data_IF_796160610542
#
_entry.id   IF_796160610542
#
_cell.length_a   1.000
_cell.length_b   1.000
_cell.length_c   1.000
_cell.angle_alpha   90.00
_cell.angle_beta   90.00
_cell.angle_gamma   90.00
#
_symmetry.space_group_name_H-M   'P 1'
#
loop_
_entity.id
_entity.type
_entity.pdbx_description
1 polymer ?
#
# COMPACT_ATOMS: atom_id res chain seq x y z
N UNK A 1 3.01 5.58 -16.02
CA UNK A 1 3.33 4.98 -14.59
C UNK A 1 2.30 3.67 -15.24
N UNK A 2 3.10 2.66 -14.53
CA UNK A 2 2.33 1.36 -15.14
C UNK A 2 2.39 0.46 -13.47
N UNK A 3 1.18 -0.44 -13.27
CA UNK A 3 1.11 -1.23 -12.12
C UNK A 3 2.44 -1.95 -11.77
N UNK A 4 3.61 -2.29 -12.84
CA UNK A 4 4.52 -3.04 -12.25
C UNK A 4 5.33 -1.88 -12.13
N UNK A 5 5.66 -0.86 -12.05
CA UNK A 5 6.39 0.65 -12.04
C UNK A 5 6.00 0.65 -10.40
N UNK A 6 5.10 0.69 -9.68
CA UNK A 6 4.15 0.51 -8.40
C UNK A 6 5.42 -0.42 -7.65
N UNK A 7 5.13 -1.64 -8.56
CA UNK A 7 5.54 -2.57 -7.09
C UNK A 7 6.93 -2.95 -7.50
N UNK A 8 7.57 -2.61 -8.47
CA UNK A 8 9.45 -2.26 -8.22
C UNK A 8 9.48 -0.97 -7.79
N UNK A 9 8.82 0.07 -6.94
CA UNK A 9 9.45 1.26 -6.73
C UNK A 9 10.02 2.16 -7.73
N UNK A 10 9.62 1.77 -9.36
CA UNK A 10 9.86 2.77 -10.18
C UNK A 10 8.91 3.90 -10.71
N UNK A 11 7.94 4.03 -9.63
CA UNK A 11 7.01 4.73 -10.30
C UNK A 11 7.21 6.52 -10.53
N UNK A 12 8.18 6.83 -9.80
CA UNK A 12 8.53 8.79 -9.05
C UNK A 12 7.70 8.85 -8.37
N UNK A 13 6.84 8.48 -8.03
CA UNK A 13 6.02 8.93 -6.75
C UNK A 13 7.13 9.33 -5.39
N UNK A 14 7.10 10.36 -4.82
CA UNK A 14 8.03 10.69 -3.38
C UNK A 14 7.22 9.84 -2.24
N UNK A 15 8.18 9.89 -1.22
CA UNK A 15 7.60 9.33 0.15
C UNK A 15 7.08 10.39 0.62
N UNK A 16 6.47 10.12 1.50
CA UNK A 16 5.76 11.38 2.74
C UNK A 16 6.65 11.48 3.31
N UNK A 17 8.20 11.01 3.78
CA UNK A 17 9.40 11.27 4.46
C UNK A 17 9.87 12.06 4.04
N UNK A 18 9.90 12.46 2.37
CA UNK A 18 10.90 13.37 1.85
C UNK A 18 10.12 14.65 1.86
N UNK A 19 8.67 14.59 1.96
CA UNK A 19 7.85 15.97 1.96
C UNK A 19 7.95 16.76 3.55
N UNK A 20 8.39 16.34 4.66
CA UNK A 20 8.75 16.59 5.87
C UNK A 20 10.27 17.86 6.08
N UNK A 21 10.79 17.88 4.61
CA UNK A 21 11.50 18.73 4.05
C UNK A 21 11.42 19.97 3.91
N UNK A 22 11.80 21.76 4.97
CA UNK A 22 11.26 22.46 4.29
C UNK A 22 11.60 23.03 3.06
N UNK A 23 11.97 22.35 1.76
CA UNK A 23 12.41 22.23 0.57
C UNK A 23 11.25 21.69 -0.42
N UNK A 24 10.62 20.34 0.31
CA UNK A 24 9.98 19.88 -0.51
C UNK A 24 8.74 20.64 -1.38
N UNK A 25 9.37 21.06 -2.27
CA UNK A 25 8.74 21.47 -3.77
C UNK A 25 7.82 20.86 -4.57
N UNK A 26 8.08 18.96 -3.88
CA UNK A 26 7.47 18.50 -5.19
C UNK A 26 6.29 17.74 -4.50
N UNK A 27 6.01 17.53 -3.03
CA UNK A 27 4.53 17.21 -2.44
C UNK A 27 3.80 18.20 -1.56
N UNK A 28 2.42 18.06 -1.30
CA UNK A 28 1.64 18.49 -0.47
C UNK A 28 1.31 17.95 0.70
N UNK A 29 1.69 16.85 0.79
CA UNK A 29 1.46 16.13 2.06
C UNK A 29 2.58 15.55 2.91
N UNK A 30 2.02 15.27 4.27
CA UNK A 30 3.43 14.90 5.25
C UNK A 30 2.64 13.33 5.89
N UNK A 31 3.78 12.89 6.58
CA UNK A 31 3.28 11.43 7.35
C UNK A 31 2.39 11.72 8.90
N UNK A 32 1.75 12.91 9.05
CA UNK A 32 0.94 13.52 9.99
C UNK A 32 -0.37 13.80 9.59
N UNK A 33 -0.29 13.99 7.73
CA UNK A 33 -1.55 13.83 7.06
C UNK A 33 -2.22 12.44 7.05
N UNK A 34 -1.36 11.64 6.07
CA UNK A 34 -1.69 10.09 6.59
C UNK A 34 -2.39 9.88 7.88
N UNK A 35 -1.78 10.28 9.06
CA UNK A 35 -1.88 9.47 10.13
C UNK A 35 -3.41 9.82 10.30
N UNK A 36 -3.70 11.06 9.72
CA UNK A 36 -4.87 11.54 10.46
C UNK A 36 -6.07 10.82 9.33
N UNK A 37 -5.67 10.26 7.89
CA UNK A 37 -6.50 9.43 7.03
C UNK A 37 -6.81 8.07 7.89
N UNK A 38 -6.36 7.85 8.65
CA UNK A 38 -6.78 6.72 9.38
C UNK A 38 -8.26 5.31 8.94
N UNK A 39 -7.86 4.29 7.91
CA UNK A 39 -8.51 3.81 7.64
C UNK A 39 -9.50 4.22 6.57
N UNK A 40 -9.47 5.31 5.90
CA UNK A 40 -9.32 5.81 4.52
C UNK A 40 -8.23 5.60 3.14
N UNK A 41 -8.51 5.12 2.35
CA UNK A 41 -6.74 4.56 1.60
C UNK A 41 -7.16 5.45 0.45
N UNK A 42 -8.71 5.57 0.15
CA UNK A 42 -8.85 6.84 -0.96
C UNK A 42 -8.22 8.38 -0.35
N UNK A 43 -8.68 8.58 0.69
CA UNK A 43 -7.73 9.70 1.23
C UNK A 43 -6.26 10.21 1.42
N UNK A 44 -5.53 8.55 1.32
CA UNK A 44 -4.18 8.65 1.33
C UNK A 44 -3.86 8.87 -0.08
N UNK A 45 -4.14 8.01 -0.94
CA UNK A 45 -4.24 8.30 -2.60
C UNK A 45 -4.36 9.69 -2.68
N UNK A 46 -5.51 10.15 -2.30
CA UNK A 46 -6.15 11.56 -3.10
C UNK A 46 -4.75 13.31 -2.46
N UNK A 47 -4.19 13.07 -1.51
CA UNK A 47 -3.36 13.69 -0.95
C UNK A 47 -2.12 13.70 -1.64
N UNK A 48 -1.34 13.02 -2.68
CA UNK A 48 -0.32 12.71 -3.27
C UNK A 48 -1.09 12.52 -4.90
N UNK A 49 -1.92 12.09 -5.03
CA UNK A 49 -2.44 11.97 -6.85
C UNK A 49 -1.81 12.80 -7.75
N UNK A 50 -1.66 14.47 -7.41
CA UNK A 50 -1.62 15.40 -8.21
C UNK A 50 -0.22 15.94 -8.15
N UNK A 51 0.83 15.13 -7.09
CA UNK A 51 2.00 15.86 -6.93
C UNK A 51 2.83 15.53 -8.35
N UNK A 52 3.79 16.49 -8.51
CA UNK A 52 4.85 16.18 -9.39
C UNK A 52 5.69 14.86 -9.07
N UNK A 53 5.95 13.74 -9.86
CA UNK A 53 6.94 12.95 -10.22
C UNK A 53 8.69 13.66 -9.53
N UNK A 54 9.07 12.86 -8.77
CA UNK A 54 10.64 13.36 -8.45
C UNK A 54 11.29 12.51 -9.86
N UNK A 55 11.03 11.62 -10.47
CA UNK A 55 11.69 11.35 -11.50
C UNK A 55 10.15 10.65 -12.69
N UNK A 56 10.81 9.96 -13.94
CA UNK A 56 10.35 9.95 -14.66
C UNK A 56 9.98 8.16 -14.42
N UNK A 57 8.61 7.89 -14.82
CA UNK A 57 8.51 6.41 -14.35
C UNK A 57 9.44 5.63 -14.98
N UNK A 58 10.07 4.79 -14.42
CA UNK A 58 10.47 3.53 -14.65
C UNK A 58 12.61 3.84 -15.24
N UNK A 59 12.76 5.09 -15.28
CA UNK A 59 13.95 5.42 -15.66
C UNK A 59 14.82 5.73 -13.84
N UNK A 60 14.11 5.31 -13.09
CA UNK A 60 15.03 5.87 -11.56
C UNK A 60 14.21 4.48 -10.24
N UNK A 61 14.92 3.93 -9.34
CA UNK A 61 14.08 3.63 -8.41
C UNK A 61 14.22 4.73 -6.89
N UNK A 62 12.98 5.17 -6.28
CA UNK A 62 12.64 5.58 -4.98
C UNK A 62 12.12 4.72 -4.41
N UNK A 63 12.39 4.26 -3.14
CA UNK A 63 11.25 3.84 -2.24
C UNK A 63 10.04 5.13 -1.99
N UNK A 64 8.61 4.65 -2.22
CA UNK A 64 7.36 5.35 -1.99
C UNK A 64 6.29 4.23 -1.19
N UNK A 65 5.73 4.44 0.12
CA UNK A 65 5.05 3.89 0.58
C UNK A 65 3.78 4.35 0.19
N UNK A 66 3.70 5.51 -0.78
CA UNK A 66 2.63 5.88 -1.47
C UNK A 66 2.40 4.84 -2.84
N UNK A 67 2.93 4.36 -3.22
CA UNK A 67 3.51 2.88 -4.23
C UNK A 67 2.32 2.02 -3.47
N UNK A 68 2.01 1.38 -2.10
CA UNK A 68 1.27 0.59 -1.87
C UNK A 68 -0.46 1.31 -1.63
N UNK A 69 0.01 2.57 -0.95
CA UNK A 69 -1.37 3.16 -1.18
C UNK A 69 -2.23 3.29 -2.22
N UNK A 70 -1.38 3.05 -3.37
CA UNK A 70 -2.48 3.44 -4.94
C UNK A 70 -2.42 2.16 -5.00
N UNK A 71 -1.43 1.24 -5.04
CA UNK A 71 -2.16 -0.69 -5.46
C UNK A 71 -2.78 -0.79 -4.29
N UNK A 72 -3.31 -0.91 -3.26
CA UNK A 72 -4.56 -0.99 -2.52
C UNK A 72 -6.29 -0.49 -2.36
N UNK A 73 -5.32 0.86 -3.07
CA UNK A 73 -6.49 1.38 -3.64
C UNK A 73 -7.64 1.11 -4.60
N UNK A 74 -6.20 0.34 -5.78
CA UNK A 74 -6.51 -0.35 -6.91
C UNK A 74 -7.75 -1.73 -6.85
N UNK A 75 -6.95 -2.93 -5.60
CA UNK A 75 -7.61 -3.52 -5.12
C UNK A 75 -8.98 -3.56 -4.57
N UNK A 76 -9.44 -2.14 -4.07
CA UNK A 76 -10.81 -1.62 -3.28
C UNK A 76 -11.88 -1.33 -4.36
N UNK A 77 -11.14 -0.67 -5.40
CA UNK A 77 -11.84 -0.69 -6.86
C UNK A 77 -12.03 -1.13 -7.90
N UNK A 78 -11.51 -2.40 -7.91
CA UNK A 78 -11.36 -3.51 -8.60
C UNK A 78 -12.34 -4.21 -7.97
N UNK A 79 -11.92 -4.89 -6.79
CA UNK A 79 -13.00 -5.89 -6.03
C UNK A 79 -14.31 -5.60 -5.67
N UNK A 80 -14.80 -4.23 -5.34
CA UNK A 80 -15.83 -3.78 -4.65
C UNK A 80 -15.67 -3.82 -3.18
N UNK A 81 -14.54 -4.11 -2.36
CA UNK A 81 -14.22 -4.91 -1.79
C UNK A 81 -13.29 -3.62 -0.42
N UNK A 82 -13.62 -3.49 1.26
CA UNK A 82 -12.68 -2.89 1.69
C UNK A 82 -11.00 -3.75 1.29
N UNK A 83 -9.81 -3.37 1.40
CA UNK A 83 -8.66 -3.83 1.25
C UNK A 83 -8.45 -5.08 2.11
N UNK A 84 -8.77 -4.95 3.62
CA UNK A 84 -8.83 -5.48 4.49
C UNK A 84 -9.54 -6.69 4.55
N UNK A 85 -11.01 -6.66 3.71
CA UNK A 85 -12.03 -7.57 3.60
C UNK A 85 -11.31 -8.35 2.78
N UNK A 86 -10.70 -8.01 1.38
CA UNK A 86 -10.05 -8.47 0.24
C UNK A 86 -8.98 -9.41 1.01
N UNK A 87 -7.70 -8.48 1.69
CA UNK A 87 -7.18 -9.65 2.63
C UNK A 87 -7.16 -10.54 3.20
N UNK A 88 -8.68 -10.30 3.82
CA UNK A 88 -9.06 -11.80 4.73
C UNK A 88 -8.81 -12.95 4.21
N UNK A 89 -10.10 -12.91 2.71
CA UNK A 89 -10.93 -13.49 2.35
C UNK A 89 -10.13 -14.21 1.06
N UNK A 90 -8.95 -13.42 0.77
CA UNK A 90 -8.29 -14.27 -0.10
C UNK A 90 -6.60 -14.88 -0.08
N UNK A 91 -6.09 -13.91 1.27
CA UNK A 91 -4.73 -14.37 1.63
C UNK A 91 -4.64 -15.14 2.83
N UNK A 92 -5.40 -14.43 4.19
CA UNK A 92 -4.88 -14.95 5.68
C UNK A 92 -6.00 -16.34 5.64
N UNK A 93 -7.44 -15.84 5.25
CA UNK A 93 -8.46 -17.06 5.29
C UNK A 93 -7.90 -18.51 4.81
N UNK A 94 -7.15 -18.69 3.71
CA UNK A 94 -6.12 -19.33 2.91
C UNK A 94 -5.47 -19.94 2.92
N UNK A 95 -4.56 -19.58 3.95
CA UNK A 95 -3.10 -19.57 4.32
C UNK A 95 -3.57 -20.02 5.54
N UNK A 96 -4.58 -19.91 6.99
CA UNK A 96 -5.22 -20.17 7.72
C UNK A 96 -5.53 -21.87 7.10
N UNK A 97 -6.70 -22.11 6.40
CA UNK A 97 -7.00 -23.18 6.11
C UNK A 97 -6.16 -24.18 5.18
N UNK A 98 -4.64 -24.17 4.62
CA UNK A 98 -3.42 -24.56 4.12
C UNK A 98 -2.66 -25.43 5.55
N UNK A 99 -3.01 -24.28 6.47
CA UNK A 99 -1.87 -24.49 8.07
C UNK A 99 -3.04 -25.79 9.18
N UNK A 100 -4.37 -25.85 8.59
CA UNK A 100 -5.27 -26.68 9.15
C UNK A 100 -5.05 -28.47 8.53
N UNK A 101 -5.17 -28.07 7.27
CA UNK A 101 -4.95 -29.26 6.34
C UNK A 101 -3.10 -30.20 6.50
N UNK A 102 -2.21 -29.36 6.92
CA UNK A 102 -0.94 -29.77 7.27
C UNK A 102 -1.10 -30.48 9.11
N UNK A 103 -2.02 -29.94 9.79
CA UNK A 103 -2.40 -30.03 11.08
C UNK A 103 -3.05 -30.90 11.75
N UNK A 104 -3.85 -32.12 11.09
CA UNK A 104 -4.38 -33.43 11.57
C UNK A 104 -3.59 -34.40 11.70
N UNK A 105 -2.23 -34.06 12.38
CA UNK A 105 -2.00 -34.97 13.15
C UNK A 105 -0.61 -34.18 14.41
N UNK A 106 -1.06 -33.34 15.38
CA UNK A 106 -0.29 -32.89 16.65
C UNK A 106 -1.30 -32.24 17.42
N UNK A 107 -1.50 -33.63 17.98
CA UNK A 107 -2.61 -33.37 19.21
C UNK A 107 -2.29 -31.90 19.87
N UNK A 108 -3.12 -31.60 20.95
CA UNK A 108 -3.02 -30.86 22.31
C UNK A 108 -1.99 -30.53 22.73
N UNK A 109 -2.37 -29.18 22.36
CA UNK A 109 -1.42 -28.42 23.25
C UNK A 109 -1.81 -26.93 22.71
N UNK A 110 -3.28 -26.72 23.58
CA UNK A 110 -3.34 -25.52 24.24
C UNK A 110 -4.46 -25.61 25.36
N UNK A 111 -4.62 -26.13 26.45
CA UNK A 111 -5.15 -25.81 27.67
C UNK A 111 -4.22 -25.49 28.92
#
# INVERSE_FOLDING_TARGET
MTFVQLMYMGSGIADSEFCNTPNAQWCHYTANDLAYFKGSIGKHVGAFINDPLVFKPGTNYSYANANYYLLSYMVEKISGQSFGSYLKQNIFDKIAAVGRQEGQALGDWYL
#
